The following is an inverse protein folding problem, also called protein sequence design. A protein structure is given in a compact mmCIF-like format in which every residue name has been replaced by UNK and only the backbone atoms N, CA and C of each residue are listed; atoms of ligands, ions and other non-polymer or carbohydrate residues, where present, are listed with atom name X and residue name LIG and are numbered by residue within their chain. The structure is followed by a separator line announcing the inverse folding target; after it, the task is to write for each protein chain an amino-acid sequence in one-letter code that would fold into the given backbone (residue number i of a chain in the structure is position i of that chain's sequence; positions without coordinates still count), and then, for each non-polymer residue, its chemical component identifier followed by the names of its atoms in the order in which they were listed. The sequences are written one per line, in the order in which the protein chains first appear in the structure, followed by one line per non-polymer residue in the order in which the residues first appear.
data_IF_845403260240
#
_entry.id   IF_845403260240
#
_cell.length_a   1.000
_cell.length_b   1.000
_cell.length_c   1.000
_cell.angle_alpha   90.00
_cell.angle_beta   90.00
_cell.angle_gamma   90.00
#
_symmetry.space_group_name_H-M   'P 1'
#
loop_
_entity.id
_entity.type
_entity.pdbx_description
1 polymer ?
#
# COMPACT_ATOMS: atom_id res chain seq x y z
N UNK A 1 15.81 20.18 15.67
CA UNK A 1 15.25 19.42 16.90
C UNK A 1 15.88 17.72 16.80
N UNK A 2 17.01 17.16 17.64
CA UNK A 2 17.04 15.65 17.34
C UNK A 2 15.71 14.60 17.77
N UNK A 3 15.00 14.23 17.10
CA UNK A 3 13.98 13.37 17.65
C UNK A 3 14.80 11.84 18.10
N UNK A 4 14.50 11.89 19.36
CA UNK A 4 14.81 10.43 19.78
C UNK A 4 14.76 9.10 18.74
N UNK A 5 15.33 8.05 18.87
CA UNK A 5 15.99 7.38 17.95
C UNK A 5 14.41 6.19 18.44
N UNK A 6 14.11 6.38 19.33
CA UNK A 6 12.36 5.51 20.27
C UNK A 6 11.85 6.46 20.80
N UNK A 7 10.77 6.17 20.29
CA UNK A 7 9.26 6.79 21.24
C UNK A 7 9.33 6.62 22.58
N UNK A 8 9.18 7.95 23.22
CA UNK A 8 9.06 7.39 25.34
C UNK A 8 8.39 6.45 25.54
N UNK A 9 9.11 5.91 26.68
CA UNK A 9 8.55 4.49 26.83
C UNK A 9 7.46 4.97 28.49
N UNK A 10 6.84 4.15 28.92
CA UNK A 10 5.97 4.19 29.84
C UNK A 10 6.17 5.33 31.08
N UNK A 11 7.28 4.90 31.66
CA UNK A 11 8.42 5.67 32.77
C UNK A 11 8.58 6.94 32.03
N UNK A 12 9.27 7.46 30.86
CA UNK A 12 9.26 8.72 30.61
C UNK A 12 8.44 9.47 30.01
N UNK A 13 7.15 9.05 29.33
CA UNK A 13 5.54 9.67 29.88
C UNK A 13 5.35 10.24 31.46
N UNK A 14 5.37 9.70 32.09
CA UNK A 14 5.11 9.51 33.60
C UNK A 14 6.32 10.66 34.18
N UNK A 15 7.41 10.46 33.70
CA UNK A 15 8.14 11.70 34.12
C UNK A 15 7.55 12.59 33.54
N UNK A 16 7.00 12.84 32.13
CA UNK A 16 7.29 14.20 31.95
C UNK A 16 5.85 14.79 31.91
N UNK A 17 5.07 13.76 32.04
CA UNK A 17 3.43 14.59 32.72
C UNK A 17 3.89 15.24 33.76
N UNK A 18 4.63 15.08 35.32
CA UNK A 18 5.06 15.40 36.01
C UNK A 18 6.18 16.28 36.70
N UNK A 19 6.38 16.49 35.02
CA UNK A 19 7.83 17.50 35.25
C UNK A 19 7.62 18.88 35.19
N UNK A 20 7.61 19.51 35.99
CA UNK A 20 7.10 21.12 36.55
C UNK A 20 8.62 21.87 36.41
N UNK A 21 8.41 23.12 35.41
CA UNK A 21 9.16 23.50 34.57
C UNK A 21 9.79 25.06 36.00
N UNK A 22 8.91 24.93 37.06
CA UNK A 22 9.20 25.51 38.42
C UNK A 22 10.02 25.19 38.96
N UNK A 23 9.01 24.16 39.71
CA UNK A 23 9.28 22.93 40.86
C UNK A 23 10.44 21.90 40.51
N UNK A 24 10.39 20.98 39.48
CA UNK A 24 10.89 20.44 39.14
C UNK A 24 10.01 19.10 39.25
N UNK A 25 10.35 17.95 39.82
CA UNK A 25 9.59 15.96 40.26
C UNK A 25 9.51 16.84 41.38
N UNK A 26 8.06 15.96 41.81
CA UNK A 26 7.91 16.36 43.38
C UNK A 26 8.81 15.10 44.64
N UNK A 27 9.05 14.55 45.16
CA UNK A 27 9.27 14.10 46.07
C UNK A 27 8.82 12.46 45.96
N UNK A 28 7.42 12.85 45.75
CA UNK A 28 6.82 11.59 45.76
C UNK A 28 6.52 10.59 44.03
N UNK A 29 6.71 11.63 43.32
CA UNK A 29 6.67 11.12 41.91
C UNK A 29 8.01 10.49 42.10
N UNK A 30 9.11 10.98 42.32
CA UNK A 30 10.41 10.83 42.57
C UNK A 30 11.05 9.10 42.48
N UNK A 31 10.45 8.97 44.12
CA UNK A 31 10.31 7.88 44.61
C UNK A 31 9.38 7.35 43.60
N UNK A 32 8.17 7.17 43.18
CA UNK A 32 7.37 6.25 42.50
C UNK A 32 8.40 5.85 41.06
N UNK A 33 8.85 6.96 40.97
CA UNK A 33 10.07 6.83 38.79
C UNK A 33 10.87 5.69 39.90
N UNK A 34 11.61 5.81 40.82
CA UNK A 34 13.21 4.84 41.38
C UNK A 34 12.39 3.78 41.58
N UNK A 35 11.07 3.52 42.53
CA UNK A 35 10.80 2.02 42.23
C UNK A 35 10.16 1.48 41.03
N UNK A 36 9.78 1.85 39.86
CA UNK A 36 9.24 1.63 38.93
C UNK A 36 10.75 1.52 38.06
N UNK A 37 11.88 1.85 37.91
CA UNK A 37 12.97 1.53 38.41
C UNK A 37 13.60 0.42 38.22
N UNK A 38 13.56 0.08 39.72
CA UNK A 38 14.10 -1.18 40.35
C UNK A 38 13.01 -2.49 40.02
N UNK A 39 12.05 -2.18 39.82
CA UNK A 39 10.96 -3.42 39.47
C UNK A 39 11.54 -4.00 37.77
N UNK A 40 11.83 -2.58 36.85
CA UNK A 40 13.00 -3.34 35.60
C UNK A 40 13.91 -4.02 35.83
N UNK A 41 14.74 -3.26 37.16
CA UNK A 41 15.86 -4.11 36.79
C UNK A 41 16.13 -4.94 38.05
N UNK A 42 15.03 -5.27 38.69
CA UNK A 42 14.85 -6.87 39.29
C UNK A 42 15.52 -8.15 38.48
N UNK A 43 16.08 -8.95 39.16
CA UNK A 43 16.62 -10.14 38.75
C UNK A 43 15.39 -10.58 38.09
N UNK A 44 15.33 -11.15 37.05
CA UNK A 44 14.12 -12.46 36.69
C UNK A 44 14.53 -13.78 37.53
N UNK A 45 13.64 -13.99 38.46
CA UNK A 45 13.64 -15.63 38.81
C UNK A 45 13.42 -16.61 37.59
N UNK A 46 14.14 -17.56 37.15
CA UNK A 46 14.57 -18.32 36.35
C UNK A 46 13.24 -19.04 35.03
N UNK A 47 13.40 -18.27 34.19
CA UNK A 47 12.21 -18.58 33.31
C UNK A 47 11.28 -17.35 32.68
N UNK A 48 11.67 -16.21 33.23
CA UNK A 48 10.61 -15.26 32.99
C UNK A 48 11.04 -13.96 32.13
N UNK A 49 10.05 -13.36 31.74
CA UNK A 49 10.74 -11.79 31.05
C UNK A 49 11.42 -11.24 32.18
N UNK A 50 11.85 -10.15 31.53
CA UNK A 50 12.24 -8.32 32.32
C UNK A 50 10.99 -8.00 32.18
N UNK A 51 10.57 -7.20 33.25
CA UNK A 51 9.39 -6.36 33.86
C UNK A 51 9.72 -5.71 32.64
N UNK A 52 8.55 -4.93 31.73
CA UNK A 52 8.56 -3.92 31.24
C UNK A 52 8.25 -2.56 31.96
N UNK A 53 8.41 -1.64 31.03
CA UNK A 53 8.32 -0.05 31.69
C UNK A 53 6.79 0.12 32.19
N UNK A 54 5.65 -0.79 31.33
CA UNK A 54 4.13 -1.09 31.25
C UNK A 54 3.61 -1.91 32.71
N UNK A 55 4.93 -2.71 32.74
CA UNK A 55 4.32 -3.74 33.82
C UNK A 55 4.65 -3.17 35.24
N UNK A 56 6.10 -2.15 34.84
CA UNK A 56 6.68 -1.80 36.50
C UNK A 56 5.60 -0.34 37.00
N UNK A 57 4.90 0.43 36.15
CA UNK A 57 4.10 1.53 35.90
C UNK A 57 2.75 1.00 36.66
N UNK A 58 2.05 -0.14 36.01
CA UNK A 58 1.09 -1.14 36.58
C UNK A 58 1.01 -1.17 37.95
N UNK A 59 2.48 -1.74 38.75
CA UNK A 59 2.71 -2.04 39.77
C UNK A 59 2.52 -0.84 40.88
N UNK A 60 3.31 -0.04 40.65
CA UNK A 60 3.54 1.10 41.50
C UNK A 60 2.30 1.72 41.47
N UNK A 61 1.74 1.90 40.40
CA UNK A 61 0.00 2.87 40.33
C UNK A 61 -0.98 1.59 39.84
N UNK A 62 -1.26 0.87 40.75
CA UNK A 62 -2.21 -0.30 40.45
C UNK A 62 -4.05 0.56 40.07
N UNK A 63 -3.89 1.45 40.81
CA UNK A 63 -5.15 2.23 40.10
C UNK A 63 -5.14 3.28 39.98
N UNK A 64 -4.48 3.84 38.71
CA UNK A 64 -4.12 5.12 37.94
C UNK A 64 -4.95 4.75 36.91
N UNK A 65 -5.37 5.58 36.43
CA UNK A 65 -5.65 5.54 34.50
C UNK A 65 -4.52 6.75 34.07
N UNK A 66 -3.65 6.35 34.40
CA UNK A 66 -2.32 6.75 33.31
C UNK A 66 -2.40 6.41 32.70
N UNK A 67 -1.70 4.38 32.36
CA UNK A 67 -1.48 4.10 31.28
C UNK A 67 -2.85 3.79 30.12
N UNK A 68 -3.91 3.84 30.58
CA UNK A 68 -5.11 4.32 29.86
C UNK A 68 -4.83 5.63 29.12
N UNK A 69 -4.45 7.08 29.68
CA UNK A 69 -4.82 7.92 29.39
C UNK A 69 -3.70 8.56 28.04
N UNK A 70 -2.52 7.81 28.14
CA UNK A 70 -1.14 7.49 27.70
C UNK A 70 -1.25 6.73 26.42
N UNK A 71 -2.44 5.93 26.48
CA UNK A 71 -2.93 5.08 25.16
C UNK A 71 -1.70 3.32 25.37
N UNK A 72 -1.15 3.38 26.19
CA UNK A 72 -0.46 2.37 26.77
C UNK A 72 -1.13 1.43 27.60
N UNK A 73 -3.19 1.33 27.67
CA UNK A 73 -3.91 0.57 28.42
C UNK A 73 -4.73 0.61 27.29
N UNK A 74 -5.49 -0.62 26.94
CA UNK A 74 -6.79 -0.35 26.25
C UNK A 74 -7.64 0.56 27.46
N UNK A 75 -8.57 1.44 27.18
CA UNK A 75 -9.69 1.94 27.93
C UNK A 75 -10.28 0.65 28.36
N UNK A 76 -10.95 0.22 29.83
CA UNK A 76 -11.98 -0.89 29.76
C UNK A 76 -13.11 -0.60 29.16
N UNK A 77 -13.67 -1.35 27.87
CA UNK A 77 -14.82 -1.19 27.05
C UNK A 77 -15.83 -0.41 27.39
N UNK A 78 -15.85 0.81 27.24
CA UNK A 78 -17.36 1.27 27.21
C UNK A 78 -17.90 0.94 26.06
N UNK A 79 -18.57 -0.13 26.22
CA UNK A 79 -19.15 -1.08 25.35
C UNK A 79 -19.48 -0.11 24.11
N UNK A 80 -19.19 -0.75 22.62
CA UNK A 80 -19.27 -0.17 21.51
C UNK A 80 -20.43 -0.22 21.50
N UNK A 81 -21.58 0.87 20.95
CA UNK A 81 -22.94 1.44 20.52
C UNK A 81 -23.34 0.41 19.76
N UNK A 82 -23.76 -0.25 19.93
CA UNK A 82 -24.37 -1.66 18.58
C UNK A 82 -24.45 -0.87 17.08
N UNK A 83 -24.86 0.55 17.16
CA UNK A 83 -24.56 1.49 15.96
C UNK A 83 -23.09 1.40 15.69
N UNK A 84 -22.24 1.25 16.31
CA UNK A 84 -20.85 1.49 15.97
C UNK A 84 -20.33 0.24 15.04
N UNK A 85 -20.90 -0.72 15.60
CA UNK A 85 -20.76 -2.11 15.19
C UNK A 85 -21.39 -2.58 14.02
N UNK A 86 -22.86 -2.15 14.03
CA UNK A 86 -23.42 -2.10 12.79
C UNK A 86 -22.70 -1.34 11.37
N UNK A 87 -22.51 0.07 11.71
CA UNK A 87 -21.40 0.61 10.94
C UNK A 87 -20.52 0.40 9.94
N UNK A 88 -19.25 -0.56 11.37
CA UNK A 88 -18.83 -1.04 10.91
C UNK A 88 -18.46 -2.44 9.94
N UNK A 89 -19.42 -3.11 10.29
CA UNK A 89 -19.59 -4.17 9.40
C UNK A 89 -20.53 -3.66 7.68
N UNK A 90 -20.96 -2.77 7.48
CA UNK A 90 -21.91 -2.26 6.62
C UNK A 90 -20.66 -1.33 5.94
N UNK A 91 -19.53 -1.00 6.53
CA UNK A 91 -18.20 -0.12 5.88
C UNK A 91 -17.25 -1.69 5.44
N UNK A 92 -17.23 -2.64 5.83
CA UNK A 92 -16.53 -4.12 5.42
C UNK A 92 -17.38 -4.29 4.10
N UNK A 93 -18.33 -4.73 4.08
CA UNK A 93 -19.09 -5.06 3.12
C UNK A 93 -19.54 -4.40 2.36
N UNK A 94 -19.32 -2.87 2.15
CA UNK A 94 -18.92 -2.16 1.15
C UNK A 94 -17.46 -2.23 0.54
N UNK A 95 -16.51 -2.35 1.40
CA UNK A 95 -14.90 -2.31 0.89
C UNK A 95 -14.93 -3.31 0.37
N UNK A 96 -15.57 -4.70 0.53
CA UNK A 96 -15.72 -5.87 -0.01
C UNK A 96 -15.78 -6.44 -1.46
N UNK A 97 -17.39 -5.40 -1.38
CA UNK A 97 -17.87 -5.02 -2.77
C UNK A 97 -16.85 -4.32 -3.46
N UNK A 98 -16.67 -3.18 -3.28
CA UNK A 98 -15.67 -2.39 -4.17
C UNK A 98 -14.14 -3.07 -4.71
N UNK A 99 -13.61 -3.72 -3.82
CA UNK A 99 -12.52 -4.72 -3.94
C UNK A 99 -13.47 -5.70 -5.45
N UNK A 100 -14.40 -6.14 -5.79
CA UNK A 100 -14.66 -6.73 -6.51
C UNK A 100 -15.30 -6.52 -7.72
N UNK A 101 -15.74 -5.30 -7.57
CA UNK A 101 -16.04 -4.43 -8.52
C UNK A 101 -14.72 -3.91 -9.54
N UNK A 102 -13.65 -3.64 -8.48
CA UNK A 102 -12.28 -3.04 -9.21
C UNK A 102 -11.71 -3.98 -9.65
N UNK A 103 -11.94 -5.52 -9.35
CA UNK A 103 -11.05 -7.05 -9.77
C UNK A 103 -11.96 -7.40 -11.39
N UNK A 104 -13.07 -6.67 -11.29
CA UNK A 104 -14.03 -7.30 -12.63
C UNK A 104 -13.54 -5.67 -13.45
N UNK A 105 -12.89 -4.75 -13.10
CA UNK A 105 -13.43 -3.71 -13.92
C UNK A 105 -11.25 -3.56 -14.11
N UNK A 106 -10.59 -4.41 -13.54
CA UNK A 106 -9.45 -4.52 -14.21
C UNK A 106 -9.32 -5.89 -14.94
N UNK A 107 -10.25 -6.87 -15.15
CA UNK A 107 -10.12 -7.90 -16.10
C UNK A 107 -10.68 -7.32 -17.00
N UNK A 108 -12.00 -6.53 -17.19
CA UNK A 108 -12.59 -6.41 -18.42
C UNK A 108 -11.35 -5.24 -18.99
N UNK A 109 -10.49 -4.45 -18.16
CA UNK A 109 -9.63 -3.40 -19.04
C UNK A 109 -8.27 -4.08 -19.68
N UNK A 110 -8.14 -5.43 -19.41
CA UNK A 110 -7.18 -5.97 -19.37
C UNK A 110 -7.61 -7.16 -20.93
N UNK A 111 -8.94 -7.40 -20.62
CA UNK A 111 -9.41 -8.12 -22.09
C UNK A 111 -9.47 -7.14 -23.23
N UNK A 112 -9.93 -5.64 -22.96
CA UNK A 112 -9.77 -5.01 -23.98
C UNK A 112 -8.41 -4.73 -24.82
N UNK A 113 -7.48 -4.55 -23.63
CA UNK A 113 -6.07 -4.43 -24.20
C UNK A 113 -5.58 -5.64 -25.04
N UNK A 114 -5.87 -6.92 -24.79
CA UNK A 114 -5.64 -7.94 -25.50
C UNK A 114 -6.42 -7.55 -27.27
N UNK A 115 -7.69 -7.68 -26.99
CA UNK A 115 -7.80 -7.37 -28.00
C UNK A 115 -7.61 -5.91 -28.93
N UNK A 116 -7.55 -4.87 -28.77
CA UNK A 116 -6.44 -3.57 -29.31
C UNK A 116 -5.39 -4.72 -29.64
N UNK A 117 -4.45 -4.94 -28.90
CA UNK A 117 -3.17 -5.76 -29.78
C UNK A 117 -3.29 -6.64 -30.31
N UNK A 118 -4.62 -7.36 -30.60
CA UNK A 118 -4.60 -8.45 -31.57
C UNK A 118 -5.12 -7.72 -32.80
N UNK A 119 -6.08 -6.35 -32.81
CA UNK A 119 -6.83 -5.55 -33.89
C UNK A 119 -5.67 -5.07 -34.68
N UNK A 120 -4.45 -4.44 -33.63
CA UNK A 120 -3.02 -3.46 -34.33
C UNK A 120 -2.84 -4.88 -34.88
N UNK A 121 -2.19 -5.77 -34.72
CA UNK A 121 -1.68 -6.95 -35.46
C UNK A 121 -2.15 -7.42 -36.59
N UNK A 122 -3.41 -7.56 -37.10
CA UNK A 122 -4.10 -8.01 -37.96
C UNK A 122 -4.33 -6.71 -38.72
N UNK A 123 -4.51 -5.44 -38.36
CA UNK A 123 -4.40 -4.06 -39.29
C UNK A 123 -3.11 -3.86 -40.06
N UNK A 124 -1.85 -4.32 -39.28
CA UNK A 124 -0.42 -4.40 -39.74
C UNK A 124 -0.20 -5.18 -40.85
N UNK A 125 -0.89 -6.44 -40.41
CA UNK A 125 -0.23 -7.69 -41.27
C UNK A 125 -1.20 -7.37 -42.75
N UNK A 126 -2.28 -7.13 -42.40
CA UNK A 126 -3.58 -6.36 -43.71
C UNK A 126 -2.68 -5.19 -44.74
N UNK A 127 -2.55 -4.52 -43.96
CA UNK A 127 -1.26 -3.55 -44.83
C UNK A 127 -0.33 -3.89 -45.64
N UNK A 128 0.14 -4.66 -44.74
CA UNK A 128 1.82 -5.53 -45.26
C UNK A 128 1.16 -6.42 -46.36
N UNK A 129 0.53 -7.45 -46.42
CA UNK A 129 -0.53 -7.99 -47.52
C UNK A 129 -0.77 -6.98 -48.80
N UNK A 130 -1.02 -5.86 -48.36
CA UNK A 130 -1.94 -5.21 -49.36
C UNK A 130 -0.76 -4.00 -50.14
N UNK A 131 0.59 -3.78 -49.25
CA UNK A 131 1.56 -3.22 -50.16
C UNK A 131 2.48 -4.40 -50.67
N UNK A 132 2.11 -5.59 -50.26
CA UNK A 132 2.86 -6.81 -51.40
C UNK A 132 1.98 -6.77 -52.55
N UNK A 133 0.85 -6.63 -52.80
CA UNK A 133 -0.68 -6.95 -53.64
C UNK A 133 0.14 -6.10 -54.74
N UNK A 134 0.06 -4.63 -53.99
CA UNK A 134 -0.14 -3.37 -54.94
C UNK A 134 1.81 -3.45 -55.72
N UNK A 135 2.50 -3.86 -54.87
CA UNK A 135 3.61 -4.10 -55.80
C UNK A 135 3.86 -4.90 -57.02
N UNK A 136 3.63 -6.24 -56.64
CA UNK A 136 3.44 -7.33 -57.99
C UNK A 136 2.52 -7.16 -58.44
N UNK A 137 1.54 -6.12 -58.87
CA UNK A 137 0.56 -5.35 -59.68
C UNK A 137 1.39 -4.82 -60.19
N UNK A 138 2.09 -3.69 -59.95
CA UNK A 138 3.33 -2.39 -60.15
C UNK A 138 3.85 -3.74 -61.66
N UNK A 139 4.70 -4.65 -61.00
CA UNK A 139 5.52 -5.04 -61.86
C UNK A 139 5.26 -5.96 -62.72
N UNK A 140 3.79 -6.68 -62.88
CA UNK A 140 3.31 -7.33 -64.07
C UNK A 140 2.74 -5.93 -64.96
N UNK A 141 2.18 -4.75 -64.32
CA UNK A 141 1.77 -3.52 -65.25
C UNK A 141 3.26 -2.73 -66.25
N UNK A 142 4.43 -2.77 -65.26
CA UNK A 142 5.68 -2.48 -66.56
C UNK A 142 5.99 -3.91 -66.88
N UNK A 143 6.24 -4.64 -66.70
CA UNK A 143 6.10 -6.18 -67.43
C UNK A 143 5.31 -6.02 -68.97
N UNK A 144 4.11 -5.79 -68.53
CA UNK A 144 3.15 -6.10 -69.76
C UNK A 144 3.84 -4.43 -70.71
N UNK A 145 3.83 -3.60 -70.16
CA UNK A 145 4.31 -2.00 -70.77
C UNK A 145 5.24 -2.24 -71.78
N UNK A 146 6.20 -2.75 -71.07
CA UNK A 146 7.45 -3.66 -72.13
C UNK A 146 7.03 -4.37 -72.93
N UNK A 147 6.37 -5.26 -72.98
CA UNK A 147 6.16 -6.06 -74.08
C UNK A 147 5.28 -5.33 -74.91
N UNK A 148 4.24 -4.27 -74.76
CA UNK A 148 3.74 -3.53 -75.97
C UNK A 148 4.83 -2.69 -76.14
N UNK A 149 5.82 -1.81 -76.10
CA UNK A 149 6.59 -1.32 -76.94
C UNK A 149 7.38 -2.42 -77.64
N UNK A 150 7.68 -3.20 -77.38
CA UNK A 150 8.33 -4.08 -77.57
C UNK A 150 7.84 -5.06 -79.01
N UNK A 151 6.63 -5.11 -79.06
CA UNK A 151 5.65 -4.91 -80.26
C UNK A 151 5.31 -4.40 -81.18
N UNK A 152 5.23 -3.01 -80.56
CA UNK A 152 5.23 -1.67 -81.28
C UNK A 152 6.63 -1.59 -81.97
N UNK A 153 7.64 -1.46 -81.63
CA UNK A 153 9.12 -1.21 -81.89
C UNK A 153 9.25 -2.40 -83.27
N UNK A 154 8.91 -3.45 -83.18
CA UNK A 154 8.51 -4.66 -84.05
C UNK A 154 7.97 -4.24 -85.38
N UNK A 155 6.63 -3.86 -85.30
CA UNK A 155 5.41 -3.87 -86.12
C UNK A 155 6.24 -2.24 -87.00
N UNK A 156 6.65 -1.85 -86.41
CA UNK A 156 7.73 -0.43 -87.37
C UNK A 156 8.64 -0.64 -88.36
N UNK A 157 9.46 -1.65 -88.08
CA UNK A 157 10.21 -2.42 -88.48
C UNK A 157 10.65 -3.00 -89.64
N UNK A 158 9.49 -3.82 -89.89
CA UNK A 158 8.99 -4.38 -91.24
C UNK A 158 8.33 -3.19 -92.48
#
# INVERSE_FOLDING_TARGET
MLYPDAPPNAIELFKECHLSKKKGLAEPVQKAIDDMNAIMAAPVEDEQQPNTAIEAVSQVLPSSKFLQNVGLQPALKKRSSRAETLRVQELEAQLEKEKQDKEELRQKLDGQQQEIDNLKKQSEEAKQKHLEDVGDLKKQLEENNALLCGLISFNQSQ
#
